data_IF_243508895501
#
_entry.id   IF_243508895501
#
_cell.length_a   1.000
_cell.length_b   1.000
_cell.length_c   1.000
_cell.angle_alpha   90.00
_cell.angle_beta   90.00
_cell.angle_gamma   90.00
#
_symmetry.space_group_name_H-M   'P 1'
#
loop_
_entity.id
_entity.type
_entity.pdbx_description
1 polymer ?
#
# COMPACT_ATOMS: atom_id res chain seq x y z
N UNK A 1 17.20 37.75 6.85
CA UNK A 1 17.33 36.81 8.26
C UNK A 1 15.96 36.17 8.42
N UNK A 2 14.97 37.02 8.29
CA UNK A 2 13.68 35.70 8.79
C UNK A 2 13.18 34.27 8.14
N UNK A 3 14.05 33.87 6.15
CA UNK A 3 14.22 32.40 6.47
C UNK A 3 14.80 31.63 7.43
N UNK A 4 16.25 32.27 7.67
CA UNK A 4 17.40 31.36 8.75
C UNK A 4 16.79 31.57 10.26
N UNK A 5 16.09 32.35 10.58
CA UNK A 5 14.99 32.33 11.73
C UNK A 5 13.66 31.28 11.66
N UNK A 6 13.18 31.32 10.44
CA UNK A 6 12.08 30.13 10.45
C UNK A 6 13.19 28.71 10.25
N UNK A 7 13.96 28.68 9.59
CA UNK A 7 14.38 27.30 9.74
C UNK A 7 15.30 26.54 11.07
N UNK A 8 15.45 27.58 12.01
CA UNK A 8 15.94 27.74 13.23
C UNK A 8 14.76 27.37 14.16
N UNK A 9 13.96 28.20 13.97
CA UNK A 9 12.84 27.88 15.13
C UNK A 9 11.73 26.92 14.88
N UNK A 10 11.80 26.51 13.60
CA UNK A 10 11.08 25.10 13.29
C UNK A 10 11.98 24.45 13.15
N UNK A 11 13.23 24.16 12.69
CA UNK A 11 13.82 22.79 12.56
C UNK A 11 14.50 22.31 13.45
N UNK A 12 15.65 23.23 13.44
CA UNK A 12 17.08 23.10 14.18
C UNK A 12 16.36 23.25 15.76
N UNK A 13 15.58 23.84 16.44
CA UNK A 13 15.10 24.28 17.81
C UNK A 13 14.80 22.93 18.39
N UNK A 14 14.01 22.10 17.11
CA UNK A 14 13.59 20.68 17.48
C UNK A 14 14.48 18.96 17.44
N UNK A 15 15.22 19.48 16.02
CA UNK A 15 15.87 18.65 15.72
C UNK A 15 17.42 18.37 16.26
N UNK A 16 17.76 19.88 16.62
CA UNK A 16 19.30 20.42 16.49
C UNK A 16 20.16 20.52 15.12
N UNK A 17 21.38 20.17 15.21
CA UNK A 17 21.84 20.27 14.09
C UNK A 17 22.11 19.18 13.16
N UNK A 18 21.98 18.69 12.07
CA UNK A 18 22.57 17.60 11.90
C UNK A 18 23.81 17.36 11.14
N UNK A 19 24.44 16.50 11.29
CA UNK A 19 25.60 15.99 10.45
C UNK A 19 25.66 16.19 8.83
N UNK A 20 24.70 15.47 8.53
CA UNK A 20 24.89 15.20 6.71
C UNK A 20 23.29 15.42 6.39
N UNK A 21 22.80 16.46 5.64
CA UNK A 21 21.67 16.46 5.19
C UNK A 21 21.77 15.93 3.28
N UNK A 22 20.51 14.69 3.08
CA UNK A 22 20.76 14.10 2.10
C UNK A 22 19.58 15.21 1.55
N UNK A 23 19.92 15.67 0.27
CA UNK A 23 19.11 16.21 -0.52
C UNK A 23 19.44 15.56 -2.36
N UNK A 24 17.63 16.55 -2.99
CA UNK A 24 17.62 16.57 -3.91
C UNK A 24 18.42 17.72 -4.98
N UNK A 25 18.24 18.01 -6.25
CA UNK A 25 19.47 19.29 -6.88
C UNK A 25 18.48 20.69 -6.84
N UNK A 26 17.04 20.31 -6.46
CA UNK A 26 16.10 21.17 -6.71
C UNK A 26 16.89 22.80 -6.00
N UNK A 27 16.94 23.77 -7.11
CA UNK A 27 17.67 24.86 -7.02
C UNK A 27 17.51 25.84 -5.40
N UNK A 28 16.52 25.88 -4.48
CA UNK A 28 16.20 25.88 -2.94
C UNK A 28 17.43 24.56 -2.29
N UNK A 29 17.48 24.08 -2.42
CA UNK A 29 18.45 23.30 -2.19
C UNK A 29 20.04 23.53 -2.30
N UNK A 30 20.13 23.88 -3.86
CA UNK A 30 21.48 24.44 -4.19
C UNK A 30 21.89 26.30 -4.24
N UNK A 31 20.96 26.54 -3.33
CA UNK A 31 21.04 28.14 -3.17
C UNK A 31 22.19 28.67 -2.60
N UNK A 32 22.70 29.94 -3.02
CA UNK A 32 23.42 30.37 -2.07
C UNK A 32 22.93 30.54 -0.93
N UNK A 33 22.25 30.73 -0.35
CA UNK A 33 21.29 30.88 1.34
C UNK A 33 21.81 29.64 1.92
N UNK A 34 20.89 28.14 1.26
CA UNK A 34 20.89 27.14 2.16
C UNK A 34 22.40 26.90 2.25
N UNK A 35 23.72 26.57 1.45
CA UNK A 35 24.74 26.77 1.19
C UNK A 35 25.65 27.05 2.21
N UNK A 36 25.45 28.34 2.54
CA UNK A 36 26.13 29.28 4.02
C UNK A 36 25.58 29.16 4.95
N UNK A 37 23.97 28.57 5.20
CA UNK A 37 23.37 28.54 6.38
C UNK A 37 23.84 27.21 6.90
N UNK A 38 23.79 26.03 6.14
CA UNK A 38 23.87 24.79 6.54
C UNK A 38 25.77 24.69 6.71
N UNK A 39 26.59 25.82 6.07
CA UNK A 39 28.37 25.80 6.33
C UNK A 39 28.37 26.35 7.79
N UNK A 40 27.51 27.20 8.15
CA UNK A 40 27.79 27.85 9.39
C UNK A 40 26.72 26.96 10.20
N UNK A 41 26.51 26.28 10.41
CA UNK A 41 25.70 24.97 10.93
C UNK A 41 26.61 24.04 10.94
N UNK A 42 27.66 23.85 10.45
CA UNK A 42 28.91 22.99 10.17
C UNK A 42 28.03 21.59 9.66
N UNK A 43 26.85 21.60 9.10
CA UNK A 43 26.07 20.56 8.59
C UNK A 43 26.66 19.96 7.06
N UNK A 44 27.33 19.05 6.58
CA UNK A 44 27.72 18.22 5.33
C UNK A 44 26.29 18.42 4.43
N UNK A 45 25.72 18.54 2.88
CA UNK A 45 25.42 18.86 1.89
C UNK A 45 25.59 17.45 1.03
N UNK A 46 24.47 16.78 1.01
CA UNK A 46 25.04 16.13 0.08
C UNK A 46 23.97 15.70 -1.48
N UNK A 47 24.24 15.91 -2.45
CA UNK A 47 23.10 15.90 -3.29
C UNK A 47 23.29 14.68 -4.19
N UNK A 48 21.47 14.02 -4.26
CA UNK A 48 21.60 12.76 -4.82
C UNK A 48 21.54 13.04 -6.70
N UNK A 49 22.17 12.13 -7.24
CA UNK A 49 22.38 12.17 -8.37
C UNK A 49 20.81 11.54 -8.74
N UNK A 50 20.32 12.40 -9.87
CA UNK A 50 18.69 12.72 -10.29
C UNK A 50 18.23 11.72 -10.90
N UNK A 51 18.74 10.46 -10.70
CA UNK A 51 18.70 8.95 -11.00
C UNK A 51 19.51 8.10 -9.40
N UNK A 52 19.14 8.01 -8.37
CA UNK A 52 19.50 7.34 -7.53
C UNK A 52 17.86 6.51 -6.93
N UNK A 53 16.53 5.85 -7.78
CA UNK A 53 15.14 5.65 -6.73
C UNK A 53 15.86 4.98 -5.66
N UNK A 54 16.44 4.82 -5.02
CA UNK A 54 16.74 3.77 -3.70
C UNK A 54 16.61 4.27 -2.37
N UNK A 55 17.65 5.74 -2.61
CA UNK A 55 17.56 6.75 -1.50
C UNK A 55 16.39 7.39 -1.23
N UNK A 56 15.90 7.69 -2.41
CA UNK A 56 14.96 8.89 -2.30
C UNK A 56 13.28 8.40 -2.05
N UNK A 57 13.08 6.82 -2.59
CA UNK A 57 12.62 6.26 -2.32
C UNK A 57 12.02 6.14 -0.90
N UNK A 58 12.47 6.56 0.26
CA UNK A 58 11.57 6.74 1.81
C UNK A 58 11.00 7.74 1.78
N UNK A 59 11.88 8.82 1.37
CA UNK A 59 11.37 10.43 1.74
C UNK A 59 10.35 10.29 0.63
N UNK A 60 10.38 10.21 -0.79
CA UNK A 60 9.18 10.32 -1.45
C UNK A 60 7.84 9.68 -0.48
N UNK A 61 7.64 8.22 -0.11
CA UNK A 61 7.03 7.46 -0.16
C UNK A 61 6.47 8.70 1.65
N UNK A 62 6.97 9.01 2.28
CA UNK A 62 6.48 10.04 3.50
C UNK A 62 6.20 10.75 3.01
N UNK A 63 6.93 11.57 2.11
CA UNK A 63 6.23 13.00 1.36
C UNK A 63 4.46 12.27 1.03
N UNK A 64 4.58 11.64 0.15
CA UNK A 64 3.38 10.65 -0.63
C UNK A 64 2.10 10.70 0.46
N UNK A 65 2.72 9.90 1.88
CA UNK A 65 1.42 10.16 2.81
C UNK A 65 1.12 11.32 3.87
N UNK A 66 2.39 12.32 3.63
CA UNK A 66 1.83 13.93 4.18
C UNK A 66 0.77 14.41 3.13
N UNK A 67 1.30 14.63 2.06
CA UNK A 67 0.17 14.85 0.84
C UNK A 67 -0.99 14.43 1.13
N UNK A 68 -1.16 13.14 0.96
CA UNK A 68 -2.22 12.25 0.91
C UNK A 68 -3.11 12.90 2.16
N UNK A 69 -2.86 12.99 4.06
CA UNK A 69 -2.69 13.47 4.64
C UNK A 69 -3.23 15.07 4.90
N UNK A 70 -2.63 15.95 3.81
CA UNK A 70 -3.08 16.87 4.02
C UNK A 70 -4.48 17.03 2.99
N UNK A 71 -4.38 16.61 1.98
CA UNK A 71 -5.60 16.36 1.27
C UNK A 71 -6.64 16.14 1.65
N UNK A 72 -6.63 14.94 2.37
CA UNK A 72 -8.21 14.51 2.63
C UNK A 72 -8.05 15.42 4.43
N UNK A 73 -7.54 15.75 4.59
CA UNK A 73 -8.23 17.16 5.80
C UNK A 73 -7.82 18.07 5.50
N UNK A 74 -7.33 19.16 4.41
CA UNK A 74 -7.67 20.01 4.04
C UNK A 74 -8.34 20.31 3.09
N UNK A 75 -8.15 19.77 1.84
CA UNK A 75 -8.57 19.97 0.47
C UNK A 75 -10.36 19.34 0.49
N UNK A 76 -10.15 18.13 0.52
CA UNK A 76 -11.12 17.35 0.77
C UNK A 76 -12.46 16.99 2.37
N UNK A 77 -11.35 17.23 3.30
CA UNK A 77 -11.92 17.10 5.05
C UNK A 77 -12.35 18.22 5.29
N UNK A 78 -12.93 17.95 6.68
CA UNK A 78 -14.13 18.38 6.92
C UNK A 78 -14.40 20.38 7.65
N UNK A 79 -14.80 21.21 7.13
CA UNK A 79 -15.42 22.10 7.34
C UNK A 79 -15.41 23.01 9.17
N UNK A 80 -14.37 23.41 9.48
CA UNK A 80 -14.31 24.45 10.66
C UNK A 80 -14.77 25.97 10.81
N UNK A 81 -15.69 26.05 10.88
CA UNK A 81 -15.87 27.75 10.49
C UNK A 81 -14.99 28.34 12.06
N UNK A 82 -14.13 29.28 12.07
CA UNK A 82 -13.51 29.23 13.52
C UNK A 82 -13.14 30.95 13.56
N UNK A 83 -13.76 31.77 14.04
CA UNK A 83 -13.57 33.54 14.08
C UNK A 83 -13.48 34.12 12.41
N UNK A 84 -14.57 33.35 11.44
CA UNK A 84 -15.30 34.52 10.63
C UNK A 84 -14.28 33.86 9.27
N UNK A 85 -13.22 32.68 9.63
CA UNK A 85 -12.02 32.51 8.81
C UNK A 85 -12.23 30.80 8.86
N UNK A 86 -11.81 29.97 7.43
CA UNK A 86 -11.84 29.01 7.58
C UNK A 86 -10.77 28.29 7.66
N UNK A 87 -10.93 26.90 8.74
CA UNK A 87 -9.70 26.20 9.33
C UNK A 87 -9.57 25.64 8.21
N UNK A 88 -9.38 25.58 6.82
CA UNK A 88 -8.80 24.76 5.76
C UNK A 88 -7.36 25.14 5.37
N UNK A 89 -7.02 26.08 6.13
CA UNK A 89 -5.75 26.31 5.76
C UNK A 89 -4.64 25.13 6.29
N UNK A 90 -4.20 24.51 5.51
CA UNK A 90 -3.03 23.47 5.64
C UNK A 90 -1.48 24.06 6.91
N UNK A 91 -1.67 25.87 7.05
CA UNK A 91 -0.99 25.99 7.95
C UNK A 91 -1.43 25.96 9.15
N UNK A 92 -2.96 26.17 9.59
CA UNK A 92 -3.25 25.92 11.08
C UNK A 92 -3.48 24.38 11.37
N UNK A 93 -3.83 23.80 10.13
CA UNK A 93 -3.89 21.64 10.74
C UNK A 93 -2.22 20.97 10.06
N UNK A 94 -1.07 21.99 10.34
CA UNK A 94 -0.04 21.19 10.22
C UNK A 94 0.15 20.79 11.23
N UNK A 95 -0.16 21.55 12.61
CA UNK A 95 0.51 20.94 13.62
C UNK A 95 -0.26 19.31 14.36
N UNK A 96 -1.14 19.27 14.33
CA UNK A 96 -2.14 18.38 14.35
C UNK A 96 -1.94 17.06 13.65
N UNK A 97 -1.42 17.59 12.16
CA UNK A 97 -1.47 16.48 10.85
C UNK A 97 0.25 15.92 11.58
N UNK A 98 1.33 16.82 11.81
CA UNK A 98 2.59 16.21 12.25
C UNK A 98 1.99 15.87 13.62
N UNK A 99 1.20 15.92 14.77
CA UNK A 99 1.01 14.64 15.50
C UNK A 99 0.63 13.79 15.09
N UNK A 100 -0.76 13.47 14.76
CA UNK A 100 -0.99 12.40 13.93
C UNK A 100 0.28 11.37 13.03
N UNK A 101 0.65 12.05 12.39
CA UNK A 101 2.34 10.88 11.83
C UNK A 101 3.27 10.50 12.50
N UNK A 102 3.85 11.48 13.74
CA UNK A 102 4.57 10.78 14.94
C UNK A 102 3.98 10.11 15.85
N UNK A 103 2.29 9.87 16.23
CA UNK A 103 1.95 8.62 16.80
C UNK A 103 1.15 7.81 15.76
N UNK A 104 1.04 7.78 14.71
CA UNK A 104 1.06 6.31 13.37
C UNK A 104 2.37 5.50 13.61
N UNK A 105 1.60 3.78 13.56
CA UNK A 105 2.67 2.80 13.37
C UNK A 105 2.88 3.10 11.86
N UNK A 106 4.52 2.69 11.86
CA UNK A 106 4.81 3.14 10.51
C UNK A 106 5.32 1.46 10.30
N UNK A 107 4.88 0.99 8.76
CA UNK A 107 4.68 -0.09 8.15
C UNK A 107 6.11 -1.04 8.11
N UNK A 108 7.35 0.46 8.27
CA UNK A 108 8.65 -0.31 8.06
C UNK A 108 9.07 -0.76 9.14
N UNK A 109 9.13 -0.08 10.20
CA UNK A 109 9.32 0.00 11.59
C UNK A 109 8.40 -1.07 12.83
N UNK A 110 7.37 -1.06 12.12
CA UNK A 110 6.28 -1.64 13.06
C UNK A 110 6.16 -0.61 14.46
N UNK A 111 6.69 1.07 14.39
CA UNK A 111 6.66 1.58 15.60
C UNK A 111 6.59 3.08 15.19
N UNK A 112 5.86 3.63 16.31
CA UNK A 112 5.96 5.42 15.82
C UNK A 112 6.94 6.33 15.82
N UNK A 113 6.85 6.72 15.22
CA UNK A 113 8.27 8.12 15.07
C UNK A 113 8.83 8.56 16.35
N UNK A 114 7.25 9.27 17.12
CA UNK A 114 7.75 8.99 18.16
C UNK A 114 7.98 8.72 19.49
N UNK A 115 8.08 6.99 19.06
CA UNK A 115 8.46 6.15 20.32
C UNK A 115 10.10 6.18 19.85
N UNK A 116 10.44 6.15 18.20
CA UNK A 116 12.00 5.92 18.03
C UNK A 116 12.49 7.08 17.92
N UNK A 117 12.12 8.54 18.65
CA UNK A 117 12.42 9.70 18.28
C UNK A 117 12.45 10.11 20.18
N UNK A 118 11.81 10.42 20.26
CA UNK A 118 11.35 10.54 21.85
C UNK A 118 11.16 9.58 22.66
N UNK A 119 11.35 8.36 22.58
CA UNK A 119 11.02 7.60 24.05
C UNK A 119 9.50 7.09 24.17
N UNK A 120 9.12 7.54 23.43
CA UNK A 120 7.56 7.66 24.22
C UNK A 120 6.37 8.18 23.20
N UNK A 121 5.48 8.33 23.00
CA UNK A 121 3.83 8.61 22.27
C UNK A 121 3.27 9.57 23.62
N UNK A 122 3.16 10.47 22.90
CA UNK A 122 2.27 11.68 23.57
C UNK A 122 0.91 11.18 23.98
N UNK A 123 0.22 11.54 25.10
CA UNK A 123 -1.06 11.23 25.26
C UNK A 123 -1.82 11.84 24.48
N UNK A 124 -2.33 11.41 23.43
CA UNK A 124 -3.50 12.15 22.27
C UNK A 124 -5.16 12.46 23.51
N UNK A 125 -5.81 13.69 22.54
CA UNK A 125 -6.72 14.13 23.10
C UNK A 125 -7.50 12.92 23.60
N UNK A 126 -7.95 11.77 22.54
CA UNK A 126 -8.80 10.86 22.25
C UNK A 126 -8.89 10.10 23.91
N UNK A 127 -7.50 9.79 24.24
CA UNK A 127 -7.25 9.15 25.53
C UNK A 127 -7.91 9.85 26.26
N UNK A 128 -7.92 10.89 26.73
CA UNK A 128 -8.07 11.76 27.91
C UNK A 128 -9.14 13.17 27.57
N UNK A 129 -10.21 13.10 26.89
CA UNK A 129 -11.39 13.79 26.62
C UNK A 129 -12.29 13.01 27.87
N UNK A 130 -12.21 13.42 28.95
CA UNK A 130 -13.49 13.21 29.59
C UNK A 130 -14.67 13.42 29.14
N UNK A 131 -15.59 12.32 29.49
CA UNK A 131 -16.94 12.37 28.58
C UNK A 131 -17.94 13.38 29.56
N UNK A 132 -17.40 13.42 30.75
CA UNK A 132 -18.27 13.78 31.95
C UNK A 132 -17.62 15.05 32.53
N UNK A 133 -17.25 16.21 31.72
CA UNK A 133 -16.78 17.56 32.39
C UNK A 133 -17.32 18.23 32.15
N UNK A 134 -17.88 18.84 33.19
CA UNK A 134 -18.78 20.32 32.88
C UNK A 134 -17.76 21.13 31.90
N UNK A 135 -18.44 21.14 30.71
CA UNK A 135 -17.65 22.49 29.78
C UNK A 135 -18.37 23.93 30.56
N UNK A 136 -17.20 24.85 30.94
CA UNK A 136 -17.77 25.95 31.49
C UNK A 136 -17.15 26.81 31.06
N UNK A 137 -16.01 26.67 29.77
CA UNK A 137 -15.60 27.66 28.72
C UNK A 137 -16.22 27.71 27.17
N UNK A 138 -17.04 28.86 26.69
CA UNK A 138 -17.14 27.96 25.34
C UNK A 138 -16.34 27.58 24.07
N UNK A 139 -14.88 28.03 24.53
CA UNK A 139 -13.71 28.33 23.41
C UNK A 139 -13.38 26.36 23.85
N UNK A 140 -13.25 25.82 24.73
CA UNK A 140 -12.99 24.46 25.06
C UNK A 140 -14.25 23.47 24.61
N UNK A 141 -15.80 24.12 24.89
CA UNK A 141 -16.60 23.39 24.20
C UNK A 141 -16.94 23.15 22.49
N UNK A 142 -16.29 24.72 21.96
CA UNK A 142 -16.27 25.07 20.56
C UNK A 142 -14.87 23.38 20.16
N UNK A 143 -13.94 23.39 20.59
CA UNK A 143 -12.42 22.86 20.10
C UNK A 143 -13.05 21.31 20.68
N UNK A 144 -13.81 20.57 21.78
CA UNK A 144 -14.53 19.65 21.99
C UNK A 144 -15.23 19.19 20.65
N UNK A 145 -16.78 20.16 20.74
CA UNK A 145 -16.90 20.05 19.05
C UNK A 145 -16.13 19.84 18.11
N UNK A 146 -15.21 20.41 17.05
CA UNK A 146 -14.14 20.11 16.33
C UNK A 146 -13.34 18.67 16.45
N UNK A 147 -13.43 18.25 17.91
CA UNK A 147 -12.40 17.00 17.87
C UNK A 147 -13.44 15.88 17.61
N UNK A 148 -14.69 15.85 18.20
CA UNK A 148 -15.26 14.84 17.71
C UNK A 148 -16.01 14.92 16.46
N UNK A 149 -15.94 15.95 15.79
CA UNK A 149 -16.29 16.13 14.42
C UNK A 149 -15.26 15.39 13.59
N UNK A 150 -14.35 15.89 13.43
CA UNK A 150 -12.92 15.47 12.99
C UNK A 150 -13.04 13.84 13.30
N UNK A 151 -13.01 13.02 14.43
CA UNK A 151 -13.10 11.94 14.49
C UNK A 151 -14.23 10.81 13.89
N UNK A 152 -15.37 11.47 13.83
CA UNK A 152 -16.35 11.08 13.00
C UNK A 152 -16.12 10.58 11.67
N UNK A 153 -15.60 12.29 10.86
CA UNK A 153 -15.31 11.94 9.82
C UNK A 153 -13.52 11.09 9.79
N UNK A 154 -12.69 10.70 10.34
CA UNK A 154 -11.75 9.50 10.37
C UNK A 154 -12.40 8.80 9.95
N UNK A 155 -13.19 8.06 10.78
CA UNK A 155 -13.97 6.42 10.98
C UNK A 155 -14.31 6.33 9.33
N UNK A 156 -15.30 7.33 9.13
CA UNK A 156 -15.78 7.24 8.02
C UNK A 156 -14.61 7.31 6.54
N UNK A 157 -13.81 8.11 6.49
CA UNK A 157 -12.48 7.73 5.19
C UNK A 157 -12.04 6.50 5.37
N UNK A 158 -11.96 6.40 6.72
CA UNK A 158 -11.30 4.76 6.50
C UNK A 158 -12.09 4.04 6.11
N UNK A 159 -13.74 3.41 6.64
CA UNK A 159 -14.54 2.68 5.66
C UNK A 159 -14.66 3.26 4.22
N UNK A 160 -14.60 4.48 3.93
CA UNK A 160 -14.33 4.19 2.86
C UNK A 160 -13.32 3.88 1.17
N UNK A 161 -12.27 3.42 2.60
CA UNK A 161 -11.02 3.10 2.23
C UNK A 161 -10.84 1.69 1.60
N UNK A 162 -11.48 1.22 2.78
CA UNK A 162 -11.63 -0.53 3.09
C UNK A 162 -13.02 -0.76 1.97
N UNK A 163 -14.06 0.14 1.54
CA UNK A 163 -15.02 0.15 0.58
C UNK A 163 -13.91 0.09 -0.85
N UNK A 164 -13.38 0.95 -1.06
CA UNK A 164 -12.79 0.93 -2.29
C UNK A 164 -11.67 0.25 -2.29
N UNK A 165 -10.69 -0.34 -1.50
CA UNK A 165 -9.89 -1.61 -1.57
C UNK A 165 -10.83 -2.53 -2.24
N UNK A 166 -11.75 -3.10 -1.33
CA UNK A 166 -12.86 -4.35 -1.33
C UNK A 166 -13.48 -4.51 -2.82
N UNK A 167 -13.42 -3.66 -3.80
CA UNK A 167 -14.26 -3.33 -4.88
C UNK A 167 -13.32 -3.40 -5.73
N UNK A 168 -12.13 -3.06 -5.35
CA UNK A 168 -10.48 -3.16 -6.27
C UNK A 168 -10.31 -4.69 -6.60
N UNK A 169 -10.28 -5.00 -4.92
CA UNK A 169 -10.18 -6.46 -4.99
C UNK A 169 -10.85 -7.31 -5.26
N UNK A 170 -12.47 -7.25 -5.31
CA UNK A 170 -13.70 -7.99 -6.10
C UNK A 170 -13.29 -7.83 -7.62
N UNK A 171 -13.20 -6.64 -8.21
CA UNK A 171 -12.82 -6.75 -9.37
C UNK A 171 -11.45 -7.25 -10.28
N UNK A 172 -10.69 -7.65 -9.26
CA UNK A 172 -9.52 -7.84 -9.77
C UNK A 172 -9.76 -9.51 -9.44
N UNK A 173 -10.15 -9.79 -8.48
CA UNK A 173 -9.87 -11.44 -8.13
C UNK A 173 -11.60 -11.68 -8.29
N UNK A 174 -11.95 -11.42 -9.40
CA UNK A 174 -13.42 -12.46 -10.64
C UNK A 174 -12.77 -13.44 -10.29
N UNK A 175 -13.37 -14.89 -9.75
CA UNK A 175 -13.15 -16.11 -10.24
C UNK A 175 -13.66 -16.33 -11.39
N UNK A 176 -13.18 -16.57 -12.43
CA UNK A 176 -13.37 -17.26 -13.45
C UNK A 176 -14.18 -17.97 -13.51
N UNK A 177 -15.30 -18.06 -14.17
CA UNK A 177 -16.37 -18.63 -13.92
C UNK A 177 -16.19 -20.35 -15.01
N UNK A 178 -15.61 -21.35 -14.49
CA UNK A 178 -15.22 -22.42 -15.42
C UNK A 178 -16.33 -23.70 -15.51
N UNK A 179 -16.49 -24.07 -16.87
CA UNK A 179 -17.18 -25.24 -17.25
C UNK A 179 -16.70 -26.42 -17.04
N UNK A 180 -17.63 -27.85 -17.29
CA UNK A 180 -16.91 -28.95 -17.12
C UNK A 180 -16.43 -29.00 -18.87
N UNK A 181 -14.93 -29.57 -18.85
CA UNK A 181 -14.19 -29.43 -20.46
C UNK A 181 -13.61 -28.39 -20.51
N UNK A 182 -13.43 -27.51 -19.85
CA UNK A 182 -12.41 -26.03 -19.76
C UNK A 182 -11.19 -26.44 -19.96
N UNK A 183 -9.98 -26.15 -20.48
CA UNK A 183 -8.90 -26.32 -20.68
C UNK A 183 -8.42 -24.68 -19.92
N UNK A 184 -7.76 -25.55 -18.39
CA UNK A 184 -7.00 -24.81 -17.74
C UNK A 184 -5.68 -24.90 -16.98
N UNK A 185 -5.20 -24.02 -16.37
CA UNK A 185 -3.56 -24.04 -16.04
C UNK A 185 -3.46 -24.24 -14.53
N UNK A 186 -2.83 -25.16 -13.83
CA UNK A 186 -2.94 -25.32 -12.80
C UNK A 186 -1.20 -25.10 -12.13
N UNK A 187 -1.15 -24.13 -10.97
CA UNK A 187 0.09 -23.39 -10.52
C UNK A 187 0.93 -24.83 -10.27
N UNK A 188 2.68 -24.54 -10.20
CA UNK A 188 3.33 -25.90 -9.74
C UNK A 188 3.79 -26.16 -8.18
N UNK A 189 3.02 -25.25 -7.64
CA UNK A 189 2.95 -25.19 -6.45
C UNK A 189 2.16 -26.40 -5.54
N UNK A 190 1.08 -26.98 -6.54
CA UNK A 190 0.42 -28.02 -6.02
C UNK A 190 1.31 -29.24 -6.64
N UNK A 191 2.06 -29.28 -7.58
CA UNK A 191 2.79 -30.60 -7.46
C UNK A 191 3.84 -30.61 -6.97
N UNK A 192 4.10 -32.21 -6.21
CA UNK A 192 5.40 -31.92 -5.79
C UNK A 192 6.34 -32.73 -6.58
N UNK A 193 6.15 -33.59 -7.80
CA UNK A 193 7.19 -34.43 -8.49
C UNK A 193 7.28 -33.34 -9.43
N UNK A 194 7.38 -32.29 -9.88
CA UNK A 194 7.54 -31.64 -11.41
C UNK A 194 9.45 -31.22 -10.77
N UNK A 195 9.83 -32.15 -11.75
CA UNK A 195 11.17 -32.05 -11.82
C UNK A 195 11.86 -30.44 -12.28
N UNK A 196 13.28 -29.72 -11.31
CA UNK A 196 13.33 -28.99 -11.87
C UNK A 196 13.95 -28.13 -10.94
N UNK A 197 14.46 -26.80 -10.95
CA UNK A 197 15.23 -26.01 -9.89
C UNK A 197 14.07 -24.77 -9.93
N UNK A 198 13.79 -24.26 -8.15
CA UNK A 198 12.84 -23.62 -8.28
C UNK A 198 12.76 -22.35 -9.22
N UNK A 199 13.73 -21.85 -9.43
CA UNK A 199 13.96 -20.20 -10.12
C UNK A 199 13.55 -20.73 -11.57
N UNK A 200 13.71 -21.76 -12.30
CA UNK A 200 13.58 -22.04 -13.27
C UNK A 200 12.29 -23.11 -14.17
N UNK A 201 11.57 -23.69 -13.42
CA UNK A 201 10.53 -24.22 -13.81
C UNK A 201 9.40 -23.25 -14.19
N UNK A 202 8.33 -23.38 -14.51
CA UNK A 202 7.15 -22.62 -14.92
C UNK A 202 6.25 -22.77 -13.79
N UNK A 203 5.41 -21.48 -13.43
CA UNK A 203 4.87 -21.52 -12.67
C UNK A 203 3.27 -22.25 -12.56
N UNK A 204 3.07 -23.10 -13.49
CA UNK A 204 1.55 -23.10 -13.84
C UNK A 204 2.03 -24.29 -15.09
N UNK A 205 1.58 -25.55 -14.85
CA UNK A 205 1.39 -26.60 -15.95
C UNK A 205 0.04 -27.06 -16.23
N UNK A 206 -0.10 -27.48 -17.33
CA UNK A 206 -1.28 -27.75 -18.21
C UNK A 206 -1.07 -27.98 -19.48
N UNK A 207 -1.50 -27.69 -20.31
CA UNK A 207 -3.59 -27.79 -20.21
C UNK A 207 -3.79 -28.78 -19.63
N UNK A 208 -4.48 -28.51 -18.88
CA UNK A 208 -5.44 -29.50 -17.99
C UNK A 208 -7.35 -29.54 -18.60
N UNK A 209 -7.90 -30.56 -18.59
CA UNK A 209 -9.36 -30.67 -18.55
C UNK A 209 -9.97 -30.44 -17.27
N UNK A 210 -11.05 -29.83 -17.09
CA UNK A 210 -12.21 -29.81 -16.09
C UNK A 210 -12.62 -30.82 -16.38
N UNK A 211 -12.96 -31.93 -15.15
CA UNK A 211 -13.90 -32.83 -15.29
C UNK A 211 -14.90 -32.93 -14.02
N UNK A 212 -15.05 -32.41 -13.44
CA UNK A 212 -16.30 -31.99 -12.68
C UNK A 212 -16.20 -31.00 -11.43
N UNK A 213 -17.31 -30.34 -11.01
CA UNK A 213 -17.10 -29.14 -10.39
C UNK A 213 -17.71 -29.51 -8.99
N UNK A 214 -16.62 -29.20 -8.03
CA UNK A 214 -17.36 -29.61 -6.69
C UNK A 214 -17.41 -28.94 -5.71
N UNK A 215 -18.98 -27.95 -5.77
CA UNK A 215 -19.37 -26.87 -5.27
C UNK A 215 -18.98 -25.26 -5.64
N UNK A 216 -18.76 -24.41 -5.41
CA UNK A 216 -18.15 -23.09 -5.93
C UNK A 216 -16.89 -22.50 -6.06
N UNK A 217 -16.07 -23.24 -5.11
CA UNK A 217 -14.85 -22.78 -4.94
C UNK A 217 -13.48 -24.36 -5.57
N UNK A 218 -14.48 -25.21 -6.03
CA UNK A 218 -13.13 -26.37 -6.31
C UNK A 218 -13.43 -26.90 -7.09
N UNK A 219 -12.57 -27.51 -7.97
CA UNK A 219 -12.15 -27.83 -9.57
C UNK A 219 -11.75 -29.51 -9.41
N UNK A 220 -11.99 -30.37 -10.13
CA UNK A 220 -11.35 -31.70 -10.36
C UNK A 220 -11.09 -31.83 -11.87
N UNK A 221 -9.78 -31.79 -12.01
CA UNK A 221 -9.08 -31.40 -13.27
C UNK A 221 -8.36 -32.97 -13.51
N UNK A 222 -8.23 -33.42 -14.95
CA UNK A 222 -7.97 -34.67 -15.53
C UNK A 222 -6.54 -34.25 -15.54
N UNK A 223 -5.60 -34.94 -14.53
CA UNK A 223 -3.83 -34.86 -14.61
C UNK A 223 -3.48 -35.79 -15.77
N UNK A 224 -2.39 -35.52 -16.58
CA UNK A 224 -1.75 -36.31 -17.23
C UNK A 224 -0.97 -36.93 -16.60
N UNK A 225 -0.80 -38.71 -17.34
CA UNK A 225 -0.34 -40.15 -16.49
C UNK A 225 0.89 -39.75 -15.29
N UNK A 226 2.04 -38.71 -16.18
CA UNK A 226 2.82 -37.89 -15.55
C UNK A 226 2.65 -37.87 -13.72
N UNK A 227 1.54 -36.97 -13.59
CA UNK A 227 1.50 -36.54 -12.85
C UNK A 227 0.26 -37.31 -11.73
N UNK A 228 -0.49 -38.36 -11.94
CA UNK A 228 -1.16 -39.24 -11.65
C UNK A 228 -1.26 -39.41 -9.84
N UNK A 229 -0.02 -39.46 -9.28
CA UNK A 229 0.04 -39.64 -8.19
C UNK A 229 -0.33 -38.08 -7.28
N UNK A 230 -0.82 -36.82 -7.70
CA UNK A 230 -1.08 -35.65 -7.13
C UNK A 230 -2.84 -35.52 -6.94
N UNK A 231 -2.84 -35.04 -5.97
CA UNK A 231 -4.79 -34.73 -6.29
C UNK A 231 -5.11 -33.44 -6.72
N UNK A 232 -6.05 -34.36 -8.06
CA UNK A 232 -6.93 -33.66 -8.87
C UNK A 232 -7.55 -32.70 -8.56
N UNK A 233 -7.86 -32.75 -7.38
CA UNK A 233 -8.50 -31.50 -6.26
C UNK A 233 -8.10 -30.09 -6.47
N UNK A 234 -8.51 -29.05 -7.14
CA UNK A 234 -7.58 -27.69 -7.37
C UNK A 234 -8.88 -26.54 -6.46
N UNK A 235 -8.44 -25.49 -6.21
CA UNK A 235 -8.99 -24.26 -5.61
C UNK A 235 -9.30 -23.79 -7.05
N UNK A 236 -10.81 -22.74 -7.17
CA UNK A 236 -10.71 -22.22 -8.57
C UNK A 236 -9.96 -20.91 -8.20
N UNK A 237 -9.56 -20.50 -7.41
CA UNK A 237 -8.99 -19.01 -7.39
C UNK A 237 -7.44 -19.41 -7.44
N UNK A 238 -6.73 -20.52 -7.60
CA UNK A 238 -5.64 -20.59 -7.98
C UNK A 238 -5.35 -21.21 -9.46
N UNK A 239 -6.33 -21.47 -10.40
CA UNK A 239 -6.64 -21.88 -11.34
C UNK A 239 -6.66 -20.72 -12.74
N UNK A 240 -5.96 -20.80 -13.87
CA UNK A 240 -6.08 -19.74 -15.13
C UNK A 240 -6.83 -20.73 -16.12
N UNK A 241 -7.19 -19.91 -17.14
CA UNK A 241 -7.92 -20.21 -18.17
C UNK A 241 -7.01 -20.44 -19.12
N UNK A 242 -6.93 -21.72 -19.60
CA UNK A 242 -5.62 -21.74 -20.78
C UNK A 242 -6.41 -20.96 -22.36
N UNK A 243 -5.62 -19.82 -22.41
CA UNK A 243 -5.84 -19.33 -23.89
C UNK A 243 -4.78 -20.05 -24.84
N UNK A 244 -5.76 -20.30 -25.67
CA UNK A 244 -4.69 -20.81 -26.74
C UNK A 244 -3.75 -19.58 -27.59
N UNK A 245 -2.69 -20.33 -28.43
CA UNK A 245 -2.24 -19.32 -28.74
C UNK A 245 -2.68 -19.21 -30.26
N UNK A 246 -2.74 -18.07 -30.64
CA UNK A 246 -3.35 -17.54 -31.78
C UNK A 246 -2.13 -17.86 -32.79
N UNK A 247 -2.68 -18.97 -33.79
CA UNK A 247 -1.60 -20.26 -34.44
C UNK A 247 -1.33 -19.03 -35.79
N UNK A 248 -1.51 -18.07 -36.24
CA UNK A 248 -1.36 -16.96 -37.19
C UNK A 248 -0.13 -15.85 -36.52
N UNK A 249 -0.25 -15.79 -35.16
CA UNK A 249 0.83 -14.69 -34.95
C UNK A 249 2.07 -15.31 -33.83
N UNK A 250 1.51 -16.47 -33.67
CA UNK A 250 3.27 -17.33 -33.03
C UNK A 250 2.67 -18.44 -33.21
N UNK A 251 3.43 -19.32 -34.60
CA UNK A 251 3.56 -20.17 -35.54
C UNK A 251 4.24 -21.21 -35.09
N UNK A 252 5.75 -20.62 -34.27
CA UNK A 252 6.72 -21.30 -33.97
C UNK A 252 6.07 -22.02 -32.52
N UNK A 253 4.90 -22.09 -31.74
CA UNK A 253 4.65 -22.05 -30.37
C UNK A 253 3.06 -23.54 -30.43
N UNK A 254 3.32 -24.16 -31.34
CA UNK A 254 2.49 -25.32 -31.90
C UNK A 254 2.42 -26.59 -31.44
N UNK A 255 3.71 -26.84 -31.10
CA UNK A 255 4.43 -27.94 -30.39
C UNK A 255 4.11 -28.20 -28.93
N UNK A 256 2.60 -28.78 -28.47
CA UNK A 256 2.29 -29.55 -27.41
C UNK A 256 1.59 -30.82 -27.47
N UNK A 257 1.91 -31.42 -26.69
CA UNK A 257 1.47 -33.04 -27.04
C UNK A 257 0.11 -32.93 -26.33
N UNK A 258 -0.57 -32.99 -27.61
CA UNK A 258 -2.42 -33.52 -26.97
C UNK A 258 -2.62 -34.34 -26.27
N UNK A 259 -2.96 -34.68 -24.85
CA UNK A 259 -3.46 -35.44 -24.16
C UNK A 259 -4.50 -36.02 -24.92
N UNK A 260 -4.76 -37.36 -25.37
CA UNK A 260 -6.28 -37.65 -26.27
C UNK A 260 -6.78 -37.86 -24.81
N UNK A 261 -8.24 -37.81 -24.54
CA UNK A 261 -8.68 -38.69 -23.32
C UNK A 261 -8.67 -40.36 -23.86
N UNK A 262 -8.42 -41.57 -22.69
CA UNK A 262 -9.06 -43.12 -23.12
C UNK A 262 -10.19 -42.74 -23.53
N UNK A 263 -10.23 -43.49 -24.81
CA UNK A 263 -11.72 -43.91 -25.58
C UNK A 263 -12.33 -45.08 -24.58
N UNK A 264 -13.39 -44.28 -24.06
CA UNK A 264 -13.89 -45.51 -23.49
C UNK A 264 -14.07 -46.78 -24.17
N UNK A 265 -13.90 -47.66 -23.72
CA UNK A 265 -13.63 -49.28 -24.04
C UNK A 265 -15.08 -49.42 -24.28
N UNK A 266 -15.74 -49.73 -25.13
CA UNK A 266 -17.29 -49.92 -25.22
C UNK A 266 -16.90 -51.76 -25.25
N UNK A 267 -17.41 -51.99 -24.31
CA UNK A 267 -16.58 -53.60 -23.99
C UNK A 267 -18.69 -54.23 -23.84
N UNK A 268 -19.44 -55.23 -24.71
CA UNK A 268 -20.31 -56.14 -24.96
C UNK A 268 -20.12 -56.78 -23.83
#
# INVERSE_FOLDING_TARGET
MDKAFLIWNRVVSWTGIFTTIISDRDPKFTSALWTSLHQLFGTELSFCTAYHPQNDGLAERMMQTLEDMVRRNCAYGLKFEYCDEFTHDWCTLSPALELAYKTSIHASTNQTPAILEEGGNPKLPQHSLGKDLIDINPTSSGLKGILEKTRKHEVRCMEDLFAYAKDKWDKSHATPDFKVGDLVLVPTTNFNNIKGCRKLKDSFAGPFVIKALHGENTVEVELSEELSNEHPTVPVSLMKPYKSTDAERFALRNNFPQVIPPLESSGI
#
